data_IF_490245725654
#
_entry.id   IF_490245725654
#
_cell.length_a   1.000
_cell.length_b   1.000
_cell.length_c   1.000
_cell.angle_alpha   90.00
_cell.angle_beta   90.00
_cell.angle_gamma   90.00
#
_symmetry.space_group_name_H-M   'P 1'
#
loop_
_entity.id
_entity.type
_entity.pdbx_description
1 polymer ?
#
# COMPACT_ATOMS: atom_id res chain seq x y z
N UNK A 1 -36.65 -14.36 -34.51
CA UNK A 1 -35.11 -13.91 -34.94
C UNK A 1 -34.28 -12.94 -33.81
N UNK A 2 -33.73 -13.24 -33.36
CA UNK A 2 -32.38 -12.66 -32.68
C UNK A 2 -31.81 -13.92 -31.66
N UNK A 3 -30.68 -14.51 -32.15
CA UNK A 3 -29.93 -15.13 -31.46
C UNK A 3 -28.78 -14.04 -30.36
N UNK A 4 -29.38 -14.16 -29.23
CA UNK A 4 -28.57 -13.15 -27.89
C UNK A 4 -27.32 -14.07 -28.22
N UNK A 5 -26.13 -13.55 -28.93
CA UNK A 5 -25.11 -14.50 -29.14
C UNK A 5 -24.14 -14.23 -28.13
N UNK A 6 -24.34 -15.45 -27.29
CA UNK A 6 -23.21 -15.74 -26.47
C UNK A 6 -21.80 -15.80 -27.38
N UNK A 7 -21.03 -15.02 -27.22
CA UNK A 7 -19.54 -14.39 -27.55
C UNK A 7 -18.63 -15.48 -26.87
N UNK A 8 -18.50 -16.85 -28.27
CA UNK A 8 -18.01 -17.75 -27.64
C UNK A 8 -16.35 -16.82 -27.41
N UNK A 9 -15.49 -16.47 -26.85
CA UNK A 9 -14.47 -16.31 -27.34
C UNK A 9 -13.17 -16.88 -27.03
N UNK A 10 -13.17 -18.00 -28.59
CA UNK A 10 -12.67 -18.81 -29.06
C UNK A 10 -10.57 -18.42 -28.67
N UNK A 11 -10.95 -16.97 -28.60
CA UNK A 11 -9.15 -16.37 -27.86
C UNK A 11 -9.73 -16.01 -26.48
N UNK A 12 -9.94 -16.30 -25.91
CA UNK A 12 -10.23 -15.86 -24.59
C UNK A 12 -8.63 -15.65 -23.90
N UNK A 13 -8.10 -16.73 -23.79
CA UNK A 13 -6.81 -16.61 -23.47
C UNK A 13 -5.58 -15.63 -23.59
N UNK A 14 -5.98 -15.76 -24.74
CA UNK A 14 -5.24 -14.55 -26.08
C UNK A 14 -5.91 -12.99 -25.28
N UNK A 15 -6.35 -12.97 -25.09
CA UNK A 15 -7.01 -11.70 -25.10
C UNK A 15 -7.05 -11.34 -23.23
N UNK A 16 -6.81 -12.23 -22.86
CA UNK A 16 -5.96 -11.81 -21.28
C UNK A 16 -4.63 -11.56 -21.08
N UNK A 17 -3.71 -12.53 -22.36
CA UNK A 17 -2.36 -12.46 -21.98
C UNK A 17 -1.75 -11.13 -22.85
N UNK A 18 -2.82 -10.38 -24.02
CA UNK A 18 -2.44 -9.28 -24.53
C UNK A 18 -2.77 -8.21 -23.70
N UNK A 19 -4.46 -8.30 -23.41
CA UNK A 19 -4.87 -7.08 -22.10
C UNK A 19 -4.04 -7.35 -20.91
N UNK A 20 -3.48 -8.26 -20.51
CA UNK A 20 -3.06 -8.45 -19.39
C UNK A 20 -1.36 -8.05 -19.44
N UNK A 21 -0.91 -8.34 -20.87
CA UNK A 21 0.73 -7.77 -20.93
C UNK A 21 0.35 -6.03 -21.23
N UNK A 22 -0.45 -5.91 -21.77
CA UNK A 22 -0.20 -4.12 -22.24
C UNK A 22 -0.55 -3.41 -20.49
N UNK A 23 -1.47 -4.19 -20.00
CA UNK A 23 -1.70 -3.57 -18.28
C UNK A 23 -0.25 -3.40 -18.02
N UNK A 24 0.25 -4.54 -17.42
CA UNK A 24 1.53 -4.48 -16.59
C UNK A 24 2.55 -3.70 -17.15
N UNK A 25 2.50 -3.58 -18.60
CA UNK A 25 3.78 -2.64 -19.08
C UNK A 25 3.12 -1.34 -18.79
N UNK A 26 2.13 -0.87 -19.07
CA UNK A 26 1.40 0.76 -18.49
C UNK A 26 1.77 0.75 -17.17
N UNK A 27 1.71 -0.07 -16.11
CA UNK A 27 1.91 -0.10 -14.84
C UNK A 27 3.56 0.11 -14.55
N UNK A 28 4.21 -0.45 -15.21
CA UNK A 28 5.66 -0.81 -15.23
C UNK A 28 6.31 0.80 -15.81
N UNK A 29 5.76 1.09 -17.28
CA UNK A 29 6.24 2.48 -17.55
C UNK A 29 6.31 3.63 -17.02
N UNK A 30 5.41 3.81 -15.81
CA UNK A 30 5.11 4.80 -14.93
C UNK A 30 4.45 6.11 -15.73
N UNK A 31 3.67 5.41 -16.96
CA UNK A 31 3.31 6.91 -17.84
C UNK A 31 2.55 7.98 -17.60
N UNK A 32 3.74 9.06 -17.37
CA UNK A 32 2.83 10.25 -16.48
C UNK A 32 2.48 11.20 -17.80
N UNK A 33 0.57 10.71 -18.04
CA UNK A 33 0.07 11.22 -19.24
C UNK A 33 -0.09 12.62 -18.96
N UNK A 34 0.19 13.26 -17.48
CA UNK A 34 -0.72 14.42 -17.64
C UNK A 34 -1.97 14.51 -17.01
N UNK A 35 -2.71 13.67 -17.00
CA UNK A 35 -4.15 13.34 -16.75
C UNK A 35 -4.39 12.53 -16.07
N UNK A 36 -5.17 13.21 -14.99
CA UNK A 36 -5.47 12.10 -13.54
C UNK A 36 -6.25 11.45 -13.79
N UNK A 37 -7.35 11.27 -14.38
CA UNK A 37 -8.08 10.51 -14.65
C UNK A 37 -7.46 9.19 -15.47
N UNK A 38 -6.55 9.71 -15.94
CA UNK A 38 -6.06 7.40 -16.97
C UNK A 38 -5.18 7.13 -15.70
N UNK A 39 -4.59 7.80 -14.45
CA UNK A 39 -3.76 7.36 -12.99
C UNK A 39 -5.06 6.52 -12.43
N UNK A 40 -6.43 7.07 -12.61
CA UNK A 40 -7.61 6.34 -11.74
C UNK A 40 -7.59 5.01 -12.59
N UNK A 41 -8.14 5.42 -13.64
CA UNK A 41 -8.28 4.26 -14.98
C UNK A 41 -7.19 3.21 -14.49
N UNK A 42 -6.04 3.32 -14.71
CA UNK A 42 -5.08 2.79 -14.43
C UNK A 42 -5.28 1.91 -13.81
N UNK A 43 -5.27 2.53 -12.45
CA UNK A 43 -5.46 1.81 -11.21
C UNK A 43 -6.43 0.93 -10.90
N UNK A 44 -7.95 1.28 -11.09
CA UNK A 44 -8.64 0.30 -11.13
C UNK A 44 -8.61 -0.58 -12.33
N UNK A 45 -8.18 -0.25 -13.80
CA UNK A 45 -8.14 -1.60 -14.49
C UNK A 45 -6.91 -2.82 -13.97
N UNK A 46 -6.29 -2.38 -13.02
CA UNK A 46 -4.81 -2.58 -12.30
C UNK A 46 -5.15 -3.97 -11.26
N UNK A 47 -6.23 -3.21 -10.12
CA UNK A 47 -6.80 -4.05 -9.27
C UNK A 47 -7.93 -5.03 -10.08
N UNK A 48 -8.73 -4.84 -11.37
CA UNK A 48 -9.39 -5.71 -11.60
C UNK A 48 -8.39 -6.96 -12.35
N UNK A 49 -7.31 -6.80 -12.45
CA UNK A 49 -6.18 -7.74 -13.25
C UNK A 49 -6.01 -8.47 -12.04
N UNK A 50 -5.59 -7.68 -11.03
CA UNK A 50 -4.91 -8.87 -10.09
C UNK A 50 -5.88 -9.34 -9.26
N UNK A 51 -7.02 -9.29 -8.93
CA UNK A 51 -8.56 -9.62 -8.86
C UNK A 51 -9.04 -11.00 -9.28
N UNK A 52 -8.66 -11.20 -10.51
CA UNK A 52 -9.43 -11.58 -11.51
C UNK A 52 -8.25 -12.81 -12.44
N UNK A 53 -7.54 -11.86 -13.31
CA UNK A 53 -6.88 -13.07 -14.22
C UNK A 53 -5.76 -14.42 -13.07
N UNK A 54 -4.89 -14.10 -12.21
CA UNK A 54 -4.26 -15.11 -11.68
C UNK A 54 -4.88 -16.50 -11.27
N UNK A 55 -6.35 -15.57 -10.67
CA UNK A 55 -7.20 -17.11 -10.02
C UNK A 55 -7.84 -17.49 -11.37
N UNK A 56 -8.09 -16.79 -12.46
CA UNK A 56 -9.01 -17.35 -13.50
C UNK A 56 -7.87 -18.46 -14.36
N UNK A 57 -6.66 -18.22 -14.59
CA UNK A 57 -5.98 -18.99 -15.33
C UNK A 57 -5.53 -20.25 -14.37
N UNK A 58 -5.77 -20.18 -12.76
CA UNK A 58 -5.62 -21.24 -11.72
C UNK A 58 -6.86 -22.43 -12.33
N UNK A 59 -8.13 -22.15 -11.82
CA UNK A 59 -9.13 -22.54 -12.67
C UNK A 59 -9.24 -23.28 -13.57
N UNK A 60 -9.16 -22.65 -14.86
CA UNK A 60 -8.46 -22.88 -16.32
C UNK A 60 -7.52 -23.88 -16.24
N UNK A 61 -6.58 -24.31 -15.31
CA UNK A 61 -5.56 -24.74 -15.04
C UNK A 61 -6.39 -26.27 -14.72
N UNK A 62 -6.91 -26.43 -13.63
CA UNK A 62 -7.87 -27.00 -12.66
C UNK A 62 -9.33 -27.23 -13.76
N UNK A 63 -9.80 -26.73 -13.73
CA UNK A 63 -11.35 -26.78 -14.32
C UNK A 63 -11.48 -26.56 -15.66
N UNK A 64 -10.86 -27.57 -16.71
CA UNK A 64 -10.73 -27.50 -17.94
C UNK A 64 -12.39 -27.47 -19.24
N UNK A 65 -13.55 -28.41 -18.40
CA UNK A 65 -14.63 -28.95 -19.63
C UNK A 65 -15.44 -28.22 -19.26
N UNK A 66 -16.35 -27.88 -19.48
CA UNK A 66 -17.23 -26.87 -19.59
C UNK A 66 -18.96 -27.16 -18.44
N UNK A 67 -18.99 -28.73 -17.84
CA UNK A 67 -19.96 -29.36 -17.04
C UNK A 67 -18.97 -29.52 -15.98
N UNK A 68 -18.25 -29.26 -15.37
CA UNK A 68 -17.45 -29.23 -14.24
C UNK A 68 -17.67 -28.04 -13.40
N UNK A 69 -17.62 -26.79 -13.52
CA UNK A 69 -18.35 -25.90 -13.09
C UNK A 69 -18.45 -24.81 -13.81
N UNK A 70 -19.96 -24.27 -12.91
CA UNK A 70 -20.79 -22.87 -13.79
C UNK A 70 -20.23 -22.06 -13.82
N UNK A 71 -20.78 -21.12 -14.52
CA UNK A 71 -20.32 -19.37 -14.98
C UNK A 71 -20.12 -18.87 -13.97
N UNK A 72 -21.13 -19.16 -12.69
CA UNK A 72 -21.21 -17.95 -11.69
C UNK A 72 -20.42 -18.81 -10.81
N UNK A 73 -19.53 -20.19 -10.58
CA UNK A 73 -19.12 -20.66 -9.75
C UNK A 73 -17.51 -19.92 -9.73
N UNK A 74 -17.46 -20.41 -11.50
CA UNK A 74 -16.26 -20.01 -11.80
C UNK A 74 -15.77 -18.44 -11.99
N UNK A 75 -16.55 -17.45 -11.71
CA UNK A 75 -16.18 -16.21 -11.27
C UNK A 75 -15.54 -15.97 -10.28
N UNK A 76 -16.52 -16.77 -8.99
CA UNK A 76 -16.14 -16.72 -7.41
C UNK A 76 -14.94 -17.90 -7.33
N UNK A 77 -14.41 -18.51 -7.83
CA UNK A 77 -13.40 -19.13 -7.88
C UNK A 77 -12.08 -18.61 -8.26
N UNK A 78 -12.43 -17.21 -9.54
CA UNK A 78 -11.32 -16.66 -10.18
C UNK A 78 -10.99 -15.80 -8.46
N UNK A 79 -11.69 -15.32 -8.00
CA UNK A 79 -11.76 -13.73 -7.10
C UNK A 79 -11.10 -14.42 -5.69
N UNK A 80 -11.51 -15.79 -5.51
CA UNK A 80 -11.00 -16.70 -4.41
C UNK A 80 -9.57 -16.62 -4.48
N UNK A 81 -9.06 -17.77 -5.65
CA UNK A 81 -7.56 -17.90 -6.05
C UNK A 81 -6.92 -16.80 -6.35
N UNK A 82 -7.35 -15.71 -6.80
CA UNK A 82 -6.61 -14.49 -6.87
C UNK A 82 -5.83 -14.45 -5.83
N UNK A 83 -7.11 -13.94 -4.55
CA UNK A 83 -6.50 -13.44 -3.11
C UNK A 83 -5.99 -14.43 -2.67
N UNK A 84 -6.46 -16.10 -2.63
CA UNK A 84 -5.46 -17.08 -2.10
C UNK A 84 -3.55 -16.65 -2.49
N UNK A 85 -3.77 -16.77 -3.84
CA UNK A 85 -2.20 -16.77 -4.51
C UNK A 85 -1.16 -14.95 -3.85
N UNK A 86 -1.80 -14.36 -3.03
CA UNK A 86 -1.33 -13.14 -2.34
C UNK A 86 -0.33 -13.78 -0.96
N UNK A 87 -0.64 -14.79 0.09
CA UNK A 87 0.45 -15.13 1.03
C UNK A 87 1.40 -15.71 -0.10
N UNK A 88 1.35 -16.68 -0.64
CA UNK A 88 2.34 -17.53 -0.89
C UNK A 88 3.40 -16.77 -1.75
N UNK A 89 2.81 -15.83 -2.75
CA UNK A 89 3.26 -14.89 -3.29
C UNK A 89 4.61 -13.90 -2.55
N UNK A 90 3.90 -13.32 -1.77
CA UNK A 90 4.51 -12.58 -0.87
C UNK A 90 5.56 -13.18 -0.20
N UNK A 91 5.40 -14.80 0.10
CA UNK A 91 6.79 -15.15 0.80
C UNK A 91 7.36 -15.80 0.07
N UNK A 92 7.44 -15.94 -1.88
CA UNK A 92 8.56 -16.28 -2.59
C UNK A 92 9.19 -14.76 -2.80
N UNK A 93 8.32 -13.73 -3.14
CA UNK A 93 9.07 -12.19 -3.11
C UNK A 93 10.39 -12.12 -1.88
N UNK A 94 9.72 -12.48 -0.37
CA UNK A 94 10.67 -12.09 0.61
C UNK A 94 11.99 -13.13 0.52
N UNK A 95 12.00 -14.13 -0.04
CA UNK A 95 13.07 -15.10 0.09
C UNK A 95 14.05 -14.26 -1.44
N UNK A 96 13.78 -14.09 -2.12
CA UNK A 96 14.65 -13.52 -3.03
C UNK A 96 15.27 -12.12 -3.06
N UNK A 97 16.87 -12.59 -3.46
CA UNK A 97 17.86 -11.71 -2.71
C UNK A 97 18.12 -10.27 -3.21
N UNK A 98 17.16 -9.86 -4.60
CA UNK A 98 17.30 -8.85 -5.09
C UNK A 98 15.74 -8.39 -5.52
N UNK A 99 14.94 -8.77 -4.88
CA UNK A 99 13.83 -8.42 -4.42
C UNK A 99 13.24 -7.46 -3.23
N UNK A 100 13.44 -5.83 -3.55
CA UNK A 100 12.78 -4.97 -2.51
C UNK A 100 11.24 -5.72 -2.44
N UNK A 101 10.35 -5.36 -1.50
CA UNK A 101 9.23 -5.94 -1.11
C UNK A 101 8.47 -4.08 -1.79
N UNK A 102 8.77 -3.84 -3.38
CA UNK A 102 8.23 -2.62 -3.87
C UNK A 102 7.58 -2.73 -5.19
N UNK A 103 6.75 -2.15 -4.75
CA UNK A 103 5.50 -2.30 -6.17
C UNK A 103 5.70 -2.62 -7.41
N UNK A 104 7.16 -2.54 -8.07
CA UNK A 104 7.77 -2.94 -8.85
C UNK A 104 7.77 -4.40 -8.70
N UNK A 105 8.62 -5.10 -8.06
CA UNK A 105 8.80 -6.53 -7.54
C UNK A 105 7.44 -7.19 -7.54
N UNK A 106 6.48 -6.89 -6.70
CA UNK A 106 4.65 -7.33 -7.15
C UNK A 106 4.33 -7.75 -8.60
N UNK A 107 4.34 -6.62 -9.11
CA UNK A 107 4.22 -6.35 -10.98
C UNK A 107 4.99 -7.11 -11.21
N UNK A 108 6.24 -7.37 -11.31
CA UNK A 108 6.68 -8.41 -11.91
C UNK A 108 7.07 -10.03 -11.34
N UNK A 109 6.95 -10.08 -10.45
CA UNK A 109 6.24 -11.32 -10.02
C UNK A 109 5.03 -11.83 -10.34
N UNK A 110 3.82 -11.28 -10.13
CA UNK A 110 2.52 -11.42 -11.02
C UNK A 110 2.39 -11.74 -12.35
N UNK A 111 3.29 -10.44 -12.93
CA UNK A 111 3.65 -11.28 -14.71
C UNK A 111 4.39 -12.30 -15.28
N UNK A 112 4.81 -12.93 -13.97
CA UNK A 112 6.05 -13.95 -14.33
C UNK A 112 4.91 -15.27 -13.85
N UNK A 113 4.20 -15.08 -12.95
CA UNK A 113 3.48 -15.52 -12.56
C UNK A 113 2.07 -16.07 -13.82
N UNK A 114 1.54 -14.99 -14.28
CA UNK A 114 0.77 -15.12 -15.08
C UNK A 114 1.79 -15.51 -16.62
N UNK A 115 2.77 -15.42 -17.01
CA UNK A 115 3.74 -15.83 -17.95
C UNK A 115 3.71 -17.43 -17.75
N UNK A 116 3.37 -18.12 -16.64
CA UNK A 116 3.97 -19.28 -16.48
C UNK A 116 2.23 -19.92 -15.94
N UNK A 117 1.46 -19.81 -15.88
CA UNK A 117 0.16 -20.06 -15.97
C UNK A 117 -0.56 -19.93 -17.49
N UNK A 118 -0.42 -19.10 -18.01
CA UNK A 118 -0.90 -18.79 -19.05
C UNK A 118 -0.83 -19.85 -19.96
N UNK A 119 0.40 -20.51 -20.33
CA UNK A 119 0.63 -21.63 -21.55
C UNK A 119 0.71 -22.61 -20.60
N UNK A 120 0.88 -23.12 -19.39
CA UNK A 120 0.05 -24.38 -18.64
C UNK A 120 -1.60 -24.75 -18.68
N UNK A 121 -2.31 -23.36 -18.70
CA UNK A 121 -3.81 -23.33 -18.89
C UNK A 121 -4.22 -23.56 -19.80
N UNK A 122 -3.38 -23.05 -21.08
CA UNK A 122 -3.56 -23.37 -22.76
C UNK A 122 -3.13 -24.86 -22.86
N UNK A 123 -2.21 -25.19 -22.89
CA UNK A 123 -1.58 -26.59 -23.23
C UNK A 123 -2.57 -27.67 -22.44
N UNK A 124 -2.86 -27.04 -21.13
CA UNK A 124 -4.17 -28.35 -20.89
C UNK A 124 -5.19 -28.40 -21.49
N UNK A 125 -5.72 -26.91 -21.99
CA UNK A 125 -7.19 -27.00 -22.48
C UNK A 125 -6.88 -27.40 -23.94
N UNK A 126 -5.77 -27.72 -24.39
CA UNK A 126 -5.56 -28.41 -25.68
C UNK A 126 -5.38 -29.43 -25.95
N UNK A 127 -5.54 -30.09 -24.92
CA UNK A 127 -5.47 -31.97 -24.85
C UNK A 127 -7.21 -32.62 -24.91
N UNK A 128 -8.09 -31.20 -24.70
CA UNK A 128 -9.49 -31.49 -24.52
C UNK A 128 -9.90 -32.01 -25.96
N UNK A 129 -10.88 -32.63 -26.28
CA UNK A 129 -11.67 -32.57 -27.49
C UNK A 129 -12.50 -31.05 -27.73
N UNK A 130 -12.60 -30.31 -28.91
CA UNK A 130 -12.78 -29.21 -29.05
C UNK A 130 -14.57 -28.69 -28.82
N UNK A 131 -15.48 -29.70 -29.03
CA UNK A 131 -16.63 -29.60 -28.11
C UNK A 131 -16.54 -29.77 -26.98
N UNK A 132 -16.29 -30.19 -26.39
CA UNK A 132 -16.23 -30.10 -24.48
C UNK A 132 -15.15 -28.63 -23.58
N UNK A 133 -14.47 -27.93 -24.71
CA UNK A 133 -13.77 -26.99 -24.35
C UNK A 133 -14.29 -25.86 -24.02
N UNK A 134 -14.31 -25.24 -22.40
CA UNK A 134 -14.95 -24.15 -22.25
C UNK A 134 -14.49 -23.22 -23.04
N UNK A 135 -15.23 -21.69 -23.56
CA UNK A 135 -15.15 -21.00 -23.99
C UNK A 135 -15.85 -19.78 -23.02
N UNK A 136 -15.56 -19.13 -22.35
CA UNK A 136 -16.04 -17.90 -21.51
C UNK A 136 -16.99 -17.45 -22.21
N UNK A 137 -18.59 -18.23 -21.79
CA UNK A 137 -19.38 -16.89 -21.57
C UNK A 137 -19.61 -15.87 -20.40
N UNK A 138 -19.21 -15.25 -20.61
CA UNK A 138 -19.50 -13.63 -19.36
C UNK A 138 -20.89 -14.11 -19.16
N UNK A 139 -21.31 -14.66 -17.91
CA UNK A 139 -22.89 -14.29 -17.61
C UNK A 139 -23.15 -13.33 -16.93
N UNK A 140 -23.49 -12.70 -17.94
CA UNK A 140 -24.11 -11.17 -17.88
C UNK A 140 -25.35 -11.36 -16.56
N UNK A 141 -24.94 -10.65 -14.77
CA UNK A 141 -26.27 -10.81 -13.84
C UNK A 141 -27.88 -10.76 -14.40
N UNK A 142 -28.13 -10.22 -15.84
CA UNK A 142 -29.28 -9.80 -16.11
C UNK A 142 -29.60 -10.61 -17.40
N UNK A 143 -28.78 -11.86 -17.58
CA UNK A 143 -29.34 -12.79 -19.26
C UNK A 143 -29.99 -14.00 -18.12
N UNK A 144 -31.08 -14.03 -18.95
CA UNK A 144 -32.37 -14.70 -18.44
C UNK A 144 -32.34 -16.19 -18.62
N UNK A 145 -31.65 -16.84 -17.94
CA UNK A 145 -31.84 -18.45 -18.04
C UNK A 145 -32.85 -18.78 -18.82
N UNK A 146 -32.24 -19.49 -19.93
CA UNK A 146 -33.27 -20.48 -20.86
C UNK A 146 -32.58 -21.66 -20.67
N UNK A 147 -31.75 -22.44 -20.27
CA UNK A 147 -31.31 -23.38 -20.17
C UNK A 147 -31.15 -24.30 -18.52
N UNK A 148 -31.80 -23.68 -17.57
CA UNK A 148 -32.38 -24.29 -16.18
C UNK A 148 -31.06 -24.70 -14.99
N UNK A 149 -30.11 -24.51 -15.34
CA UNK A 149 -28.53 -25.05 -14.88
C UNK A 149 -27.98 -24.30 -14.18
N UNK A 150 -28.49 -22.48 -13.78
CA UNK A 150 -27.82 -22.35 -12.93
C UNK A 150 -28.44 -22.30 -11.22
N UNK A 151 -27.34 -22.77 -10.21
CA UNK A 151 -28.22 -22.23 -9.07
C UNK A 151 -28.43 -20.89 -8.81
N UNK A 152 -29.76 -20.98 -8.09
CA UNK A 152 -30.05 -19.55 -7.71
C UNK A 152 -29.32 -19.19 -6.59
N UNK A 153 -28.84 -20.33 -5.96
CA UNK A 153 -27.36 -19.66 -5.03
C UNK A 153 -26.10 -18.84 -5.80
N UNK A 154 -25.55 -19.11 -7.01
CA UNK A 154 -24.52 -19.16 -7.58
C UNK A 154 -24.88 -17.65 -8.15
N UNK A 155 -25.98 -17.18 -8.44
CA UNK A 155 -26.67 -15.87 -8.78
C UNK A 155 -26.21 -15.28 -7.65
N UNK A 156 -27.47 -15.34 -6.39
CA UNK A 156 -26.81 -14.11 -5.69
C UNK A 156 -26.00 -14.16 -4.76
N UNK A 157 -24.78 -14.74 -4.71
CA UNK A 157 -23.49 -14.92 -4.69
C UNK A 157 -22.64 -13.68 -5.51
N UNK A 158 -23.00 -14.05 -6.58
CA UNK A 158 -22.60 -13.05 -7.77
C UNK A 158 -22.44 -11.56 -7.64
N UNK A 159 -24.11 -11.08 -7.29
CA UNK A 159 -25.14 -10.21 -7.47
C UNK A 159 -23.94 -9.49 -5.72
N UNK A 160 -23.66 -10.31 -4.84
CA UNK A 160 -23.20 -9.88 -3.64
C UNK A 160 -21.20 -9.33 -4.34
N UNK A 161 -20.96 -10.04 -4.72
CA UNK A 161 -19.26 -9.90 -5.17
C UNK A 161 -19.27 -8.98 -6.06
N UNK A 162 -20.52 -8.32 -6.49
CA UNK A 162 -20.84 -7.40 -7.47
C UNK A 162 -20.87 -6.04 -6.88
N UNK A 163 -21.53 -6.41 -6.29
CA UNK A 163 -21.85 -5.08 -4.96
C UNK A 163 -20.49 -4.49 -3.90
N UNK A 164 -19.73 -5.71 -3.56
CA UNK A 164 -18.31 -5.71 -2.95
C UNK A 164 -17.78 -5.07 -4.07
N UNK A 165 -17.39 -5.27 -5.05
CA UNK A 165 -16.39 -5.12 -6.04
C UNK A 165 -16.77 -3.45 -6.29
N UNK A 166 -18.03 -2.74 -6.49
CA UNK A 166 -18.64 -1.35 -6.49
C UNK A 166 -18.36 -0.71 -5.55
N UNK A 167 -18.37 -0.90 -4.09
CA UNK A 167 -18.11 -0.91 -2.73
C UNK A 167 -16.63 -0.73 -2.70
N UNK A 168 -15.60 -1.34 -3.46
CA UNK A 168 -14.03 -1.44 -3.10
C UNK A 168 -13.74 0.22 -3.97
N UNK A 169 -14.11 -0.16 -5.04
CA UNK A 169 -14.03 0.99 -6.44
C UNK A 169 -14.32 2.47 -6.05
N UNK A 170 -15.52 2.47 -5.47
CA UNK A 170 -16.37 3.66 -4.74
C UNK A 170 -15.32 4.06 -3.70
N UNK A 171 -15.12 3.46 -3.26
CA UNK A 171 -13.82 3.57 -1.59
C UNK A 171 -12.40 4.18 -2.50
N UNK A 172 -11.94 3.84 -3.24
CA UNK A 172 -10.69 3.65 -3.58
C UNK A 172 -10.50 5.52 -4.41
N UNK A 173 -11.45 5.15 -5.27
CA UNK A 173 -11.91 6.08 -6.67
C UNK A 173 -12.29 7.81 -4.95
N UNK A 174 -13.18 7.14 -4.26
CA UNK A 174 -13.29 8.73 -3.15
C UNK A 174 -11.75 8.49 -2.72
N UNK A 175 -11.19 8.24 -2.06
CA UNK A 175 -9.79 8.02 -1.62
C UNK A 175 -8.93 8.96 -2.35
N UNK A 176 -8.84 8.92 -3.83
CA UNK A 176 -8.50 9.23 -4.29
C UNK A 176 -8.68 10.62 -5.07
N UNK A 177 -9.81 11.00 -5.05
CA UNK A 177 -10.52 12.40 -5.55
C UNK A 177 -10.80 13.00 -4.40
N UNK A 178 -10.75 12.76 -3.12
CA UNK A 178 -10.75 13.67 -2.18
C UNK A 178 -9.73 12.96 -1.38
N UNK A 179 -8.49 13.30 -1.55
CA UNK A 179 -7.31 13.17 -0.78
C UNK A 179 -7.78 13.95 0.91
N UNK A 180 -7.52 13.22 2.02
CA UNK A 180 -7.79 13.96 3.52
C UNK A 180 -6.54 14.70 3.05
N UNK A 181 -6.96 16.01 3.79
CA UNK A 181 -5.91 17.04 4.01
C UNK A 181 -5.03 16.23 4.65
N UNK A 182 -3.38 16.46 4.60
CA UNK A 182 -2.56 15.77 4.66
C UNK A 182 -2.47 16.63 6.48
N UNK A 183 -2.81 15.72 7.65
CA UNK A 183 -2.46 16.21 8.73
C UNK A 183 -1.04 16.68 8.92
N UNK A 184 -0.75 17.76 8.42
CA UNK A 184 0.67 18.68 8.43
C UNK A 184 1.16 18.73 9.93
N UNK A 185 1.92 17.64 10.64
CA UNK A 185 2.39 18.03 11.99
C UNK A 185 3.18 18.57 11.94
N UNK A 186 3.49 19.60 13.28
CA UNK A 186 4.90 20.51 13.04
C UNK A 186 5.91 19.15 13.58
N UNK A 187 7.28 19.35 12.46
CA UNK A 187 8.27 18.25 13.04
C UNK A 187 9.06 18.34 14.13
N UNK A 188 9.71 17.45 14.75
CA UNK A 188 10.55 17.81 15.99
C UNK A 188 11.02 16.76 15.99
N UNK A 189 12.48 16.74 15.97
CA UNK A 189 13.27 15.91 15.67
C UNK A 189 15.44 16.56 16.55
N UNK A 190 15.65 15.50 16.68
CA UNK A 190 17.04 16.21 17.22
C UNK A 190 18.37 15.29 16.47
N UNK A 191 19.29 16.25 16.45
CA UNK A 191 20.84 15.13 16.03
C UNK A 191 21.58 15.23 16.54
N UNK A 192 22.88 15.23 16.15
CA UNK A 192 24.34 14.98 16.72
C UNK A 192 24.54 16.31 16.09
N UNK A 193 25.97 17.02 16.45
CA UNK A 193 26.70 17.82 15.84
C UNK A 193 27.00 18.23 14.67
N UNK A 194 27.17 16.82 13.90
CA UNK A 194 27.16 16.32 12.72
C UNK A 194 26.10 16.10 11.45
N UNK A 195 24.99 17.08 12.37
CA UNK A 195 23.57 16.72 11.26
C UNK A 195 23.60 16.17 11.17
N UNK A 196 23.71 14.78 12.10
CA UNK A 196 23.15 13.28 11.62
C UNK A 196 21.82 13.13 13.02
N UNK A 197 21.39 12.28 12.78
CA UNK A 197 20.21 11.34 13.65
C UNK A 197 20.81 9.98 14.34
N UNK A 198 21.70 9.98 14.08
CA UNK A 198 22.40 8.76 14.30
C UNK A 198 23.88 8.96 15.20
N UNK A 199 24.48 8.32 15.42
CA UNK A 199 25.47 8.69 16.53
C UNK A 199 25.39 9.84 17.47
N UNK A 200 24.40 10.23 18.18
CA UNK A 200 23.83 10.62 19.55
C UNK A 200 25.06 9.77 20.74
N UNK A 201 25.64 9.92 21.17
CA UNK A 201 25.94 9.42 21.97
C UNK A 201 25.60 8.61 23.61
N UNK A 202 25.61 7.58 23.41
CA UNK A 202 24.96 6.61 24.04
C UNK A 202 25.52 6.69 25.58
N UNK A 203 26.90 6.92 25.79
CA UNK A 203 27.38 7.01 27.10
C UNK A 203 28.51 8.67 27.04
N UNK A 204 27.96 8.85 28.76
CA UNK A 204 29.11 10.34 28.39
C UNK A 204 29.47 10.38 29.88
N UNK A 205 30.44 11.29 30.29
CA UNK A 205 31.17 11.69 31.80
C UNK A 205 30.21 12.62 32.29
N UNK A 206 30.33 12.38 33.49
CA UNK A 206 29.22 13.60 34.35
C UNK A 206 29.87 14.93 34.61
N UNK A 207 28.91 15.62 34.18
CA UNK A 207 29.36 17.43 34.13
C UNK A 207 29.94 17.90 32.81
N UNK A 208 29.73 16.76 31.91
CA UNK A 208 30.93 16.69 30.33
C UNK A 208 29.24 17.58 29.81
N UNK A 209 29.68 18.99 28.57
CA UNK A 209 28.66 19.34 28.25
C UNK A 209 28.29 18.89 27.07
N UNK A 210 27.35 18.34 26.76
CA UNK A 210 26.79 17.65 25.68
C UNK A 210 26.07 18.91 24.34
N UNK A 211 26.38 18.29 23.51
CA UNK A 211 25.71 19.30 22.26
C UNK A 211 25.00 18.71 21.48
N UNK A 212 23.74 18.68 21.04
CA UNK A 212 22.66 18.87 20.15
C UNK A 212 22.20 19.95 19.26
N UNK A 213 22.19 19.44 17.99
CA UNK A 213 21.02 20.11 17.28
C UNK A 213 19.21 19.80 17.30
N UNK A 214 18.96 20.77 17.58
CA UNK A 214 17.37 20.44 17.71
C UNK A 214 16.64 21.24 16.49
N UNK A 215 15.46 20.50 15.89
CA UNK A 215 14.79 20.95 14.92
C UNK A 215 13.66 21.25 15.12
N UNK A 216 12.49 22.18 14.80
CA UNK A 216 11.44 22.35 14.39
C UNK A 216 11.52 22.62 13.05
N UNK A 217 10.20 22.30 12.19
CA UNK A 217 9.53 22.30 11.09
C UNK A 217 8.14 22.24 11.26
N UNK A 218 7.70 23.90 11.31
CA UNK A 218 6.36 24.19 10.92
C UNK A 218 5.75 23.23 9.53
N UNK A 219 4.75 22.33 9.83
CA UNK A 219 3.99 21.94 8.68
C UNK A 219 2.62 22.74 8.74
N UNK A 220 2.08 22.94 10.42
CA UNK A 220 0.94 23.55 10.29
C UNK A 220 0.69 24.90 9.31
N UNK A 221 -0.60 24.75 8.70
CA UNK A 221 -1.26 25.82 7.63
C UNK A 221 -1.46 27.01 8.95
N UNK A 222 -0.59 27.08 9.91
CA UNK A 222 -1.17 28.93 10.12
C UNK A 222 0.05 28.44 11.39
N UNK A 223 0.38 29.74 11.38
CA UNK A 223 1.80 30.53 12.05
C UNK A 223 1.67 30.14 13.73
N UNK A 224 2.52 29.31 14.21
CA UNK A 224 2.93 29.12 15.75
C UNK A 224 4.17 29.85 16.07
N UNK A 225 4.00 29.63 17.47
CA UNK A 225 4.66 30.33 18.11
C UNK A 225 5.10 29.14 19.81
N UNK A 226 6.55 28.83 19.22
CA UNK A 226 6.80 27.65 20.32
C UNK A 226 7.95 27.50 21.32
N UNK A 227 8.09 26.84 22.55
CA UNK A 227 8.84 26.73 23.03
C UNK A 227 9.53 25.18 23.65
N UNK A 228 10.85 25.11 23.76
CA UNK A 228 11.70 23.87 24.06
C UNK A 228 12.58 23.82 24.99
N UNK A 229 12.31 22.64 26.00
CA UNK A 229 12.37 22.91 27.34
C UNK A 229 13.41 21.64 27.45
N UNK A 230 14.42 21.36 28.07
CA UNK A 230 14.93 20.18 27.91
C UNK A 230 15.31 19.94 29.63
N UNK A 231 14.97 18.36 29.89
CA UNK A 231 14.89 18.14 31.24
C UNK A 231 15.11 16.67 31.59
N UNK A 232 15.72 16.60 32.89
CA UNK A 232 16.12 15.45 33.31
C UNK A 232 15.73 15.47 34.55
N UNK A 233 14.90 14.69 34.76
CA UNK A 233 14.05 14.77 36.13
C UNK A 233 13.25 15.75 36.28
N UNK A 234 13.04 16.22 37.45
CA UNK A 234 12.70 17.65 38.22
C UNK A 234 13.94 18.92 37.42
N UNK A 235 14.69 18.43 37.38
CA UNK A 235 15.68 19.89 36.35
C UNK A 235 15.86 20.02 34.87
N UNK A 236 15.43 21.38 34.69
CA UNK A 236 15.73 22.15 33.16
C UNK A 236 16.87 22.51 33.33
N UNK A 237 17.56 21.58 31.96
CA UNK A 237 18.86 21.92 31.80
C UNK A 237 18.72 22.94 30.83
N UNK A 238 18.19 23.68 29.45
CA UNK A 238 18.10 24.16 28.95
C UNK A 238 16.55 24.60 28.25
N UNK A 239 16.69 25.62 27.77
CA UNK A 239 15.26 26.40 27.56
C UNK A 239 15.61 27.58 26.30
N UNK A 240 14.73 27.57 24.95
CA UNK A 240 14.68 28.33 24.09
C UNK A 240 13.18 28.31 24.02
N UNK A 241 12.94 29.71 24.21
CA UNK A 241 11.38 30.60 24.18
C UNK A 241 11.53 31.08 22.66
N UNK A 242 9.85 31.74 22.41
CA UNK A 242 9.62 32.32 21.76
C UNK A 242 10.19 32.25 20.46
N UNK A 243 10.25 30.93 19.67
CA UNK A 243 10.25 30.26 18.46
C UNK A 243 9.18 30.50 17.51
N UNK A 244 9.00 31.79 16.99
CA UNK A 244 7.77 32.40 16.16
C UNK A 244 8.65 31.63 14.47
N UNK A 245 7.13 30.41 14.18
CA UNK A 245 7.42 30.00 12.95
C UNK A 245 6.31 29.86 11.72
N UNK A 246 6.39 30.37 10.40
CA UNK A 246 5.30 30.45 9.54
C UNK A 246 5.23 29.04 9.14
N UNK A 247 4.10 28.68 8.37
CA UNK A 247 3.88 27.38 8.09
C UNK A 247 4.85 27.36 6.63
N UNK A 248 5.32 25.73 6.90
CA UNK A 248 6.76 25.58 6.18
C UNK A 248 8.01 25.55 6.42
N UNK A 249 8.20 26.74 7.55
CA UNK A 249 9.53 27.22 8.37
C UNK A 249 10.35 26.60 9.23
N UNK A 250 11.44 26.38 8.69
CA UNK A 250 12.44 25.60 9.63
C UNK A 250 13.37 26.28 10.49
N UNK A 251 13.26 25.81 11.71
CA UNK A 251 14.20 26.31 13.37
C UNK A 251 15.08 25.50 13.26
N UNK A 252 16.37 25.77 13.56
CA UNK A 252 17.20 24.92 13.98
C UNK A 252 18.00 25.60 14.89
N UNK A 253 18.58 24.97 16.06
CA UNK A 253 19.60 25.76 17.28
C UNK A 253 20.12 24.44 17.84
N UNK A 254 21.37 24.68 18.07
CA UNK A 254 22.47 23.99 18.95
C UNK A 254 22.06 23.86 20.72
N UNK A 255 21.68 23.02 21.14
CA UNK A 255 21.01 23.15 22.84
C UNK A 255 22.64 22.66 23.40
N UNK A 256 22.97 23.21 24.52
CA UNK A 256 24.65 22.20 24.97
C UNK A 256 23.89 22.58 26.76
N UNK A 257 23.48 21.19 27.42
CA UNK A 257 23.01 20.75 28.29
C UNK A 257 24.15 19.60 28.96
N UNK A 258 24.58 19.65 30.14
CA UNK A 258 25.60 18.44 30.77
C UNK A 258 24.37 17.76 31.91
N UNK A 259 24.84 16.18 32.28
CA UNK A 259 24.28 15.43 33.56
C UNK A 259 25.23 15.55 34.43
N UNK A 260 24.74 16.04 35.75
CA UNK A 260 25.73 15.99 36.97
C UNK A 260 25.46 14.71 37.71
N UNK A 261 24.09 14.12 37.44
CA UNK A 261 24.20 12.72 38.21
C UNK A 261 24.50 11.43 37.41
N UNK A 262 25.66 10.49 37.92
CA UNK A 262 25.85 9.83 37.13
C UNK A 262 24.77 8.70 37.51
N UNK A 263 25.07 7.20 36.59
CA UNK A 263 23.92 6.38 36.56
C UNK A 263 23.65 5.95 34.89
N UNK A 264 23.23 4.56 34.93
CA UNK A 264 22.86 3.96 33.60
C UNK A 264 21.33 4.42 33.44
N UNK A 265 21.09 4.44 32.49
CA UNK A 265 19.40 5.14 31.36
C UNK A 265 18.91 5.89 32.18
N UNK A 266 19.77 7.21 32.48
CA UNK A 266 19.56 8.61 32.53
C UNK A 266 19.01 9.07 31.16
N UNK A 267 17.47 9.33 31.85
CA UNK A 267 16.51 10.43 30.98
C UNK A 267 16.47 11.53 30.74
N UNK A 268 16.73 12.21 29.31
CA UNK A 268 16.35 13.86 28.91
C UNK A 268 15.58 13.91 28.12
N UNK A 269 14.66 14.35 28.94
CA UNK A 269 13.17 14.63 27.64
C UNK A 269 13.53 16.37 27.15
N UNK A 270 13.34 16.16 25.66
CA UNK A 270 13.12 17.42 24.70
C UNK A 270 11.86 17.36 24.55
N UNK A 271 11.19 19.12 25.31
CA UNK A 271 9.67 18.75 24.94
C UNK A 271 9.65 20.17 24.47
N UNK A 272 8.65 20.35 23.43
CA UNK A 272 8.04 21.42 22.81
C UNK A 272 6.73 21.61 23.58
N UNK A 273 6.79 22.91 23.42
CA UNK A 273 5.43 23.62 23.66
C UNK A 273 5.11 24.68 22.73
N UNK A 274 3.93 24.79 22.86
CA UNK A 274 2.73 25.75 22.23
C UNK A 274 2.91 26.96 23.06
N UNK A 275 3.67 28.47 22.67
CA UNK A 275 3.55 29.34 23.48
C UNK A 275 2.48 30.57 22.95
N UNK A 276 1.62 30.70 23.83
CA UNK A 276 2.30 31.20 25.18
C UNK A 276 1.55 30.09 26.53
N UNK A 277 0.19 29.52 25.89
CA UNK A 277 -0.32 28.13 26.71
C UNK A 277 0.59 27.42 26.86
N UNK A 278 1.63 27.25 27.10
CA UNK A 278 2.11 25.74 27.63
C UNK A 278 1.99 24.58 27.67
N UNK A 279 0.98 24.41 26.05
CA UNK A 279 0.22 23.23 26.23
C UNK A 279 1.64 22.36 25.44
N UNK A 280 1.59 20.90 25.91
CA UNK A 280 2.49 19.79 25.65
C UNK A 280 2.29 19.65 23.84
N UNK A 281 2.96 20.05 23.33
CA UNK A 281 2.78 19.59 22.17
C UNK A 281 3.79 18.10 21.49
N UNK A 282 4.90 18.22 21.94
CA UNK A 282 5.61 17.26 21.37
C UNK A 282 6.81 16.79 22.25
N UNK A 283 7.10 15.81 22.97
CA UNK A 283 8.90 15.04 23.66
C UNK A 283 8.94 14.10 22.66
N UNK A 284 10.43 13.99 22.78
CA UNK A 284 11.34 13.63 22.55
C UNK A 284 12.22 13.01 23.33
N UNK A 285 12.89 11.65 23.56
CA UNK A 285 13.60 10.84 24.95
C UNK A 285 14.54 10.60 24.61
N UNK A 286 15.79 10.95 25.20
CA UNK A 286 17.21 10.60 24.89
C UNK A 286 17.23 10.07 26.21
N UNK A 287 18.12 8.80 26.16
CA UNK A 287 18.71 7.68 27.22
C UNK A 287 20.19 7.73 27.45
N UNK A 288 21.44 8.15 28.16
CA UNK A 288 22.61 8.15 28.22
C UNK A 288 22.89 7.40 29.63
N UNK A 289 23.96 6.87 29.74
CA UNK A 289 24.67 5.93 30.19
C UNK A 289 26.04 6.96 30.74
N UNK A 290 25.51 7.67 32.28
CA UNK A 290 26.28 8.79 32.43
C UNK A 290 27.73 8.11 33.56
N UNK A 291 28.85 8.64 33.53
CA UNK A 291 30.12 8.01 34.02
C UNK A 291 30.47 8.79 34.77
#
# INVERSE_FOLDING_TARGET
MGAGQRVKLKYELWALLIGGGLLLTLMILDVDLGVPVLGIVRLLLGLLFVLVVPGYLIQATVFRRINQIDAYERSALSLVLSIAVIPPMALMLDVLPFAAVDLTSIVIGEGLFIAVLWPLSFYRRMRILREHRFAAAIPWPLDKDRDGQSSPFGRRLNLVFLGLFVLVIATISAIVLFPAPAQEYTEFYVLNESGMTEGIPRSIAANTPQRVIVGVVSAEGEPHEYSIEVISGESVLATVDAIHLDPGERFETTLEFALSERGRDREVLLVLYLSPTRELYRRLRLIFDVT
#
